data_IF_373677834548
#
_entry.id   IF_373677834548
#
_cell.length_a   1.000
_cell.length_b   1.000
_cell.length_c   1.000
_cell.angle_alpha   90.00
_cell.angle_beta   90.00
_cell.angle_gamma   90.00
#
_symmetry.space_group_name_H-M   'P 1'
#
loop_
_entity.id
_entity.type
_entity.pdbx_description
1 polymer ?
#
# COMPACT_ATOMS: atom_id res chain seq x y z
N UNK A 1 35.65 -22.75 32.10
CA UNK A 1 35.09 -22.43 31.10
C UNK A 1 33.50 -22.35 30.69
N UNK A 2 32.84 -21.31 30.68
CA UNK A 2 31.48 -21.43 29.94
C UNK A 2 31.28 -20.38 29.19
N UNK A 3 31.24 -21.05 27.70
CA UNK A 3 30.67 -19.87 26.13
C UNK A 3 29.16 -19.78 26.83
N UNK A 4 28.80 -18.71 26.68
CA UNK A 4 27.26 -18.70 26.58
C UNK A 4 26.77 -18.70 24.90
N UNK A 5 26.59 -19.81 24.46
CA UNK A 5 26.39 -19.60 23.12
C UNK A 5 24.94 -18.77 22.96
N UNK A 6 25.18 -17.71 22.13
CA UNK A 6 23.95 -17.06 21.60
C UNK A 6 23.32 -17.47 20.81
N UNK A 7 21.84 -17.38 20.85
CA UNK A 7 20.57 -18.59 20.06
C UNK A 7 21.08 -17.42 18.72
N UNK A 8 21.09 -18.12 17.58
CA UNK A 8 21.14 -17.48 16.43
C UNK A 8 19.49 -17.46 16.04
N UNK A 9 18.53 -16.27 16.62
CA UNK A 9 17.16 -16.54 16.33
C UNK A 9 16.99 -16.00 14.62
N UNK A 10 16.76 -17.45 14.21
CA UNK A 10 16.93 -16.91 12.40
C UNK A 10 16.26 -16.13 11.68
N UNK A 11 16.41 -14.92 10.83
CA UNK A 11 16.11 -15.07 9.92
C UNK A 11 17.30 -14.02 8.83
N UNK A 12 17.40 -14.81 7.74
CA UNK A 12 18.64 -14.52 7.28
C UNK A 12 17.92 -13.20 6.26
N UNK A 13 18.65 -12.25 6.79
CA UNK A 13 18.24 -11.26 5.75
C UNK A 13 18.57 -11.94 4.38
N UNK A 14 18.19 -12.32 3.17
CA UNK A 14 18.78 -12.52 1.86
C UNK A 14 18.80 -11.18 1.38
N UNK A 15 20.40 -10.93 0.93
CA UNK A 15 20.36 -9.85 0.44
C UNK A 15 20.30 -10.27 -0.94
N UNK A 16 19.32 -9.70 -1.51
CA UNK A 16 18.87 -9.33 -3.38
C UNK A 16 19.84 -8.57 -4.00
N UNK A 17 20.69 -8.83 -4.50
CA UNK A 17 20.75 -7.76 -5.82
C UNK A 17 19.80 -7.01 -6.46
N UNK A 18 19.45 -5.69 -5.99
CA UNK A 18 18.97 -4.77 -6.63
C UNK A 18 19.34 -3.97 -8.39
N UNK A 19 18.53 -4.35 -9.27
CA UNK A 19 18.84 -3.76 -10.49
C UNK A 19 18.10 -2.99 -11.19
N UNK A 20 16.30 -3.05 -10.47
CA UNK A 20 15.32 -2.05 -10.98
C UNK A 20 14.54 -1.85 -9.65
N UNK A 21 14.26 -0.87 -9.31
CA UNK A 21 13.38 0.14 -8.22
C UNK A 21 12.26 0.43 -8.60
N UNK A 22 11.21 0.03 -9.04
CA UNK A 22 10.03 0.58 -9.46
C UNK A 22 9.46 1.24 -7.94
N UNK A 23 9.32 2.73 -7.86
CA UNK A 23 8.86 3.65 -6.88
C UNK A 23 7.64 4.04 -6.88
N UNK A 24 6.55 3.77 -7.62
CA UNK A 24 5.24 4.24 -8.06
C UNK A 24 4.58 3.01 -8.58
N UNK A 25 3.80 2.14 -7.23
CA UNK A 25 3.07 1.17 -7.43
C UNK A 25 1.78 1.03 -6.85
N UNK A 26 0.77 1.34 -7.48
CA UNK A 26 -0.32 1.81 -6.82
C UNK A 26 -1.42 0.16 -6.42
N UNK A 27 -1.58 0.01 -5.14
CA UNK A 27 -2.33 -1.12 -4.41
C UNK A 27 -3.65 -0.72 -4.28
N UNK A 28 -4.36 -1.34 -4.91
CA UNK A 28 -5.97 -0.69 -4.92
C UNK A 28 -6.79 -1.98 -3.66
N UNK A 29 -7.56 -1.88 -2.61
CA UNK A 29 -8.67 -2.84 -1.64
C UNK A 29 -9.60 -3.18 -2.92
N UNK A 30 -9.69 -4.54 -2.85
CA UNK A 30 -10.57 -5.73 -3.52
C UNK A 30 -11.98 -5.00 -3.42
N UNK A 31 -11.98 -4.65 -2.42
CA UNK A 31 -13.59 -3.63 -2.34
C UNK A 31 -14.07 -3.00 -1.31
N UNK A 32 -14.81 -1.67 -1.54
CA UNK A 32 -15.07 -0.91 -0.12
C UNK A 32 -15.49 -1.50 1.36
N UNK A 33 -15.37 -3.21 1.31
CA UNK A 33 -16.08 -3.63 2.39
C UNK A 33 -14.98 -4.15 3.31
N UNK A 34 -13.72 -4.31 2.75
CA UNK A 34 -12.22 -4.82 2.94
C UNK A 34 -11.91 -3.65 3.55
N UNK A 35 -11.54 -2.50 2.81
CA UNK A 35 -11.13 -1.39 3.72
C UNK A 35 -12.18 -0.62 4.61
N UNK A 36 -13.33 -0.60 4.62
CA UNK A 36 -14.29 -0.74 5.94
C UNK A 36 -14.32 -1.26 7.27
N UNK A 37 -13.20 -2.75 6.58
CA UNK A 37 -13.54 -3.40 7.84
C UNK A 37 -12.10 -2.85 8.98
N UNK A 38 -11.26 -2.19 8.08
CA UNK A 38 -10.23 -1.45 8.81
C UNK A 38 -10.25 -0.34 9.64
N UNK A 39 -11.38 0.76 9.27
CA UNK A 39 -11.77 1.69 9.90
C UNK A 39 -12.58 1.41 10.91
N UNK A 40 -12.06 2.55 11.88
CA UNK A 40 -13.57 2.61 12.94
C UNK A 40 -14.49 2.70 12.66
N UNK A 41 -15.24 2.57 13.18
CA UNK A 41 -16.56 2.30 13.01
C UNK A 41 -18.04 3.18 13.18
N UNK A 42 -17.58 4.47 13.94
CA UNK A 42 -17.98 5.61 13.68
C UNK A 42 -17.32 6.53 12.59
N UNK A 43 -16.42 5.98 12.05
CA UNK A 43 -16.05 6.84 10.98
C UNK A 43 -16.38 6.13 9.47
N UNK A 44 -16.76 5.16 9.35
CA UNK A 44 -17.32 4.33 8.43
C UNK A 44 -18.79 4.86 7.47
N UNK A 45 -19.71 5.84 8.67
CA UNK A 45 -20.64 6.60 8.42
C UNK A 45 -20.28 7.70 7.80
N UNK A 46 -19.21 7.94 7.91
CA UNK A 46 -18.69 9.81 7.71
C UNK A 46 -17.96 9.57 6.62
N UNK A 47 -16.72 8.65 5.99
CA UNK A 47 -16.46 8.85 5.22
C UNK A 47 -16.44 8.45 3.86
N UNK A 48 -17.26 7.04 3.97
CA UNK A 48 -17.50 6.63 2.41
C UNK A 48 -18.88 7.21 1.77
N UNK A 49 -19.71 7.82 2.34
CA UNK A 49 -20.52 8.76 1.65
C UNK A 49 -20.04 10.19 1.16
N UNK A 50 -19.02 10.01 1.32
CA UNK A 50 -18.19 11.70 0.65
C UNK A 50 -16.79 11.74 0.53
N UNK A 51 -16.43 10.28 0.42
CA UNK A 51 -14.61 10.08 -0.10
C UNK A 51 -14.61 9.23 -1.01
N UNK A 52 -13.78 9.24 -2.23
CA UNK A 52 -13.23 8.59 -3.22
C UNK A 52 -12.68 7.21 -2.62
N UNK A 53 -13.07 6.78 -2.18
CA UNK A 53 -12.29 5.89 -1.13
C UNK A 53 -11.60 4.32 -1.67
N UNK A 54 -12.11 3.86 -2.62
CA UNK A 54 -11.28 2.77 -3.29
C UNK A 54 -11.31 2.79 -4.47
N UNK A 55 -11.39 3.73 -5.49
CA UNK A 55 -11.69 4.21 -6.94
C UNK A 55 -10.53 5.25 -6.89
N UNK A 56 -9.47 4.11 -7.77
CA UNK A 56 -8.43 5.33 -8.72
C UNK A 56 -9.20 6.65 -9.13
N UNK A 57 -8.37 7.75 -8.22
CA UNK A 57 -9.24 8.80 -8.26
C UNK A 57 -9.35 9.50 -10.19
N UNK A 58 -10.18 9.20 -10.62
CA UNK A 58 -10.59 9.67 -12.11
C UNK A 58 -9.66 11.30 -12.55
N UNK A 59 -9.57 11.83 -11.60
CA UNK A 59 -9.19 13.15 -11.96
C UNK A 59 -7.89 13.37 -11.81
N UNK A 60 -6.40 13.04 -10.92
CA UNK A 60 -5.25 12.81 -10.07
C UNK A 60 -4.90 13.03 -12.39
N UNK A 61 -5.14 12.24 -13.02
CA UNK A 61 -4.15 12.11 -14.71
C UNK A 61 -5.74 12.10 -15.56
N UNK A 62 -5.39 13.19 -15.90
CA UNK A 62 -5.91 13.60 -17.67
C UNK A 62 -5.58 13.56 -19.08
N UNK A 63 -5.42 12.12 -19.20
CA UNK A 63 -4.63 11.73 -20.17
C UNK A 63 -5.75 11.29 -21.15
N UNK A 64 -5.94 11.83 -22.65
CA UNK A 64 -6.67 11.28 -23.63
C UNK A 64 -7.50 9.92 -23.42
N UNK A 65 -6.84 8.82 -22.89
CA UNK A 65 -7.16 7.66 -22.75
C UNK A 65 -7.85 7.26 -21.39
N UNK A 66 -7.89 8.18 -20.15
CA UNK A 66 -7.98 8.14 -18.94
C UNK A 66 -9.47 7.85 -18.88
N UNK A 67 -10.09 8.26 -19.62
CA UNK A 67 -11.48 8.10 -19.96
C UNK A 67 -12.06 7.02 -20.51
N UNK A 68 -11.12 6.09 -20.92
CA UNK A 68 -11.55 4.46 -21.43
C UNK A 68 -10.56 3.50 -20.05
N UNK A 69 -9.44 3.78 -19.76
CA UNK A 69 -8.70 2.88 -18.74
C UNK A 69 -8.47 3.10 -17.50
N UNK A 70 -9.27 4.20 -17.03
CA UNK A 70 -9.01 4.83 -15.51
C UNK A 70 -8.14 4.69 -15.43
N UNK A 71 -6.48 5.34 -16.43
CA UNK A 71 -5.65 5.40 -16.09
C UNK A 71 -4.49 4.17 -15.62
N UNK A 72 -5.19 2.66 -15.84
CA UNK A 72 -4.78 1.16 -15.47
C UNK A 72 -4.20 0.57 -16.36
N UNK A 73 -3.30 0.06 -16.53
CA UNK A 73 -2.75 -0.73 -17.73
C UNK A 73 -3.92 -1.93 -17.47
N UNK A 74 -4.06 -2.05 -19.08
CA UNK A 74 -5.03 -3.15 -19.29
C UNK A 74 -5.09 -4.30 -19.09
N UNK A 75 -3.45 -4.56 -19.34
CA UNK A 75 -3.50 -6.44 -19.05
C UNK A 75 -3.06 -6.60 -17.25
N UNK A 76 -3.53 -5.65 -16.48
CA UNK A 76 -3.18 -6.15 -15.06
C UNK A 76 -4.75 -6.21 -14.77
N UNK A 77 -5.57 -6.42 -15.20
CA UNK A 77 -6.68 -6.94 -14.49
C UNK A 77 -6.84 -8.21 -14.56
N UNK A 78 -6.61 -8.71 -12.49
CA UNK A 78 -6.34 -10.08 -12.45
C UNK A 78 -7.48 -11.07 -12.93
N UNK A 79 -7.04 -12.25 -13.06
CA UNK A 79 -7.40 -13.38 -13.89
C UNK A 79 -8.74 -13.64 -12.67
N UNK A 80 -8.90 -13.58 -11.37
CA UNK A 80 -10.20 -13.42 -10.68
C UNK A 80 -11.05 -12.55 -11.00
N UNK A 81 -10.98 -11.25 -11.61
CA UNK A 81 -11.24 -9.89 -12.16
C UNK A 81 -11.26 -9.31 -10.74
N UNK A 82 -11.51 -8.03 -10.58
CA UNK A 82 -10.77 -6.60 -9.83
C UNK A 82 -10.83 -5.89 -10.12
N UNK A 83 -10.36 -5.09 -9.91
CA UNK A 83 -9.14 -3.85 -10.57
C UNK A 83 -7.82 -3.95 -10.43
N UNK A 84 -7.04 -3.50 -11.53
CA UNK A 84 -5.95 -3.29 -11.21
C UNK A 84 -4.56 -2.96 -10.41
N UNK A 85 -4.22 -4.04 -10.12
CA UNK A 85 -3.65 -3.59 -8.46
C UNK A 85 -4.36 -3.99 -7.19
N UNK A 86 -5.09 -5.16 -7.43
CA UNK A 86 -6.22 -5.34 -6.35
C UNK A 86 -6.16 -6.95 -5.78
N UNK A 87 -5.19 -7.74 -6.58
CA UNK A 87 -4.51 -8.86 -6.49
C UNK A 87 -2.88 -8.63 -6.34
N UNK A 88 -2.42 -8.48 -4.81
CA UNK A 88 -0.90 -9.00 -4.47
C UNK A 88 0.20 -9.67 -5.05
N UNK A 89 -0.80 -11.32 -5.37
CA UNK A 89 0.27 -12.43 -5.89
C UNK A 89 -0.01 -11.43 -7.76
N UNK A 90 -1.03 -11.56 -8.19
CA UNK A 90 -0.75 -11.20 -9.63
C UNK A 90 0.20 -9.74 -9.91
N UNK A 91 -0.29 -9.13 -9.08
CA UNK A 91 0.72 -7.65 -9.14
C UNK A 91 2.26 -8.08 -8.93
N UNK A 92 2.52 -9.09 -7.69
CA UNK A 92 4.29 -9.94 -7.95
C UNK A 92 4.51 -10.11 -8.98
N UNK A 93 3.24 -11.53 -9.82
CA UNK A 93 3.91 -12.26 -10.47
C UNK A 93 4.23 -10.64 -12.17
N UNK A 94 3.48 -9.80 -11.88
CA UNK A 94 3.67 -9.20 -13.02
C UNK A 94 5.13 -8.36 -13.29
N UNK A 95 4.85 -7.45 -11.97
CA UNK A 95 5.89 -6.39 -11.67
C UNK A 95 6.98 -7.57 -11.37
N UNK A 96 7.15 -8.48 -10.26
CA UNK A 96 8.58 -8.73 -9.63
C UNK A 96 9.23 -9.99 -10.34
N UNK A 97 8.48 -10.87 -11.37
CA UNK A 97 8.94 -11.73 -11.71
C UNK A 97 9.22 -11.51 -13.25
N UNK A 98 7.67 -11.14 -14.07
CA UNK A 98 7.61 -10.92 -15.58
C UNK A 98 8.43 -9.72 -15.83
N UNK A 99 8.35 -8.87 -15.33
CA UNK A 99 9.20 -7.39 -15.17
C UNK A 99 10.23 -7.28 -14.75
N UNK A 100 10.67 -8.46 -14.15
CA UNK A 100 12.30 -8.04 -13.11
C UNK A 100 12.40 -7.51 -12.41
N UNK A 101 11.24 -6.28 -11.67
CA UNK A 101 11.25 -5.13 -10.79
C UNK A 101 12.24 -5.98 -9.12
N UNK A 102 13.40 -5.23 -8.93
CA UNK A 102 13.42 -5.67 -7.87
C UNK A 102 13.04 -6.09 -6.61
N UNK A 103 12.68 -4.23 -6.48
CA UNK A 103 12.23 -3.63 -5.10
C UNK A 103 10.74 -2.58 -5.58
N UNK A 104 9.58 -2.92 -5.65
CA UNK A 104 8.56 -1.79 -5.56
C UNK A 104 8.43 -1.28 -4.27
N UNK A 105 7.72 0.15 -4.31
CA UNK A 105 7.31 0.69 -3.42
C UNK A 105 5.58 0.93 -4.04
N UNK A 106 4.60 0.48 -2.85
CA UNK A 106 3.63 0.43 -2.47
C UNK A 106 3.06 1.70 -2.10
N UNK A 107 2.17 2.99 -3.20
CA UNK A 107 1.81 4.04 -2.81
C UNK A 107 -0.02 3.62 -3.03
N UNK A 108 -0.85 3.76 -1.68
CA UNK A 108 -1.61 3.51 -1.86
C UNK A 108 -2.74 5.16 -1.84
N UNK A 109 -3.21 4.84 -3.24
CA UNK A 109 -3.93 6.37 -2.98
C UNK A 109 -5.40 6.27 -2.94
N UNK A 110 -5.80 7.31 -1.91
CA UNK A 110 -7.16 8.03 -1.30
C UNK A 110 -7.10 9.14 -1.34
N UNK A 111 -8.05 9.29 -1.36
CA UNK A 111 -8.70 11.03 -0.66
C UNK A 111 -10.13 10.77 0.28
N UNK A 112 -9.62 11.94 0.92
CA UNK A 112 -11.56 12.77 1.74
C UNK A 112 -11.24 14.41 1.70
N UNK A 113 -12.59 14.94 1.74
CA UNK A 113 -12.78 16.19 1.75
C UNK A 113 -12.47 17.13 2.89
N UNK A 114 -12.69 16.40 4.16
CA UNK A 114 -12.13 17.27 5.55
C UNK A 114 -11.34 16.76 6.45
N UNK A 115 -10.78 17.44 6.85
CA UNK A 115 -9.37 17.10 7.68
C UNK A 115 -9.11 15.48 8.30
N UNK A 116 -10.75 15.63 9.56
CA UNK A 116 -10.39 14.33 10.10
C UNK A 116 -10.59 13.55 9.06
N UNK A 117 -11.75 13.01 8.42
CA UNK A 117 -11.78 12.17 7.68
C UNK A 117 -11.15 11.52 6.83
N UNK A 118 -9.77 12.78 5.67
CA UNK A 118 -9.11 11.89 5.65
C UNK A 118 -7.85 11.72 6.14
N UNK A 119 -7.57 12.20 7.66
CA UNK A 119 -6.21 11.45 8.53
C UNK A 119 -7.19 9.86 8.57
N UNK A 120 -8.53 9.66 9.09
CA UNK A 120 -8.75 8.59 9.33
C UNK A 120 -8.88 7.50 8.20
N UNK A 121 -8.80 8.21 6.99
CA UNK A 121 -9.11 6.77 5.91
C UNK A 121 -8.03 7.54 5.46
N UNK A 122 -6.39 7.66 5.57
CA UNK A 122 -5.62 7.40 5.13
C UNK A 122 -4.41 6.73 6.47
N UNK A 123 -4.95 6.51 7.90
CA UNK A 123 -4.52 5.53 8.60
C UNK A 123 -5.02 4.14 8.46
N UNK A 124 -6.59 4.09 8.08
CA UNK A 124 -7.27 2.94 7.51
C UNK A 124 -6.22 2.33 6.54
N UNK A 125 -5.84 2.93 5.52
CA UNK A 125 -5.32 2.19 4.36
C UNK A 125 -3.90 1.94 4.48
N UNK A 126 -3.22 2.66 5.76
CA UNK A 126 -1.82 2.24 6.03
C UNK A 126 -2.21 0.85 6.86
N UNK A 127 -2.97 0.61 7.71
CA UNK A 127 -3.54 -0.45 8.42
C UNK A 127 -3.50 -1.55 7.50
N UNK A 128 -4.44 -1.65 6.34
CA UNK A 128 -4.82 -1.99 5.62
C UNK A 128 -3.80 -2.60 4.24
N UNK A 129 -2.66 -1.75 4.05
CA UNK A 129 -1.60 -2.40 3.60
C UNK A 129 -0.56 -2.81 4.22
N UNK A 130 -0.03 -2.52 5.14
CA UNK A 130 0.70 -3.17 6.44
C UNK A 130 -0.20 -4.68 6.67
N UNK A 131 -1.51 -5.18 6.47
CA UNK A 131 -1.76 -6.62 6.81
C UNK A 131 -1.65 -7.30 5.21
N UNK A 132 -2.09 -6.46 4.45
CA UNK A 132 -2.80 -7.58 3.37
C UNK A 132 -1.31 -7.34 2.43
N UNK A 133 -0.57 -6.18 2.27
CA UNK A 133 0.62 -6.26 0.90
C UNK A 133 2.02 -6.57 2.09
N UNK A 134 2.26 -6.08 3.22
CA UNK A 134 3.52 -5.85 3.67
C UNK A 134 3.50 -7.45 4.61
N UNK A 135 2.41 -7.84 5.32
CA UNK A 135 2.66 -8.96 5.74
C UNK A 135 2.45 -9.85 4.85
N UNK A 136 0.72 -10.49 4.49
CA UNK A 136 0.59 -11.48 4.22
C UNK A 136 1.22 -12.21 2.65
N UNK A 137 1.34 -11.02 2.00
CA UNK A 137 1.44 -11.17 0.51
C UNK A 137 3.25 -10.54 0.37
N UNK A 138 4.04 -10.56 1.29
CA UNK A 138 5.42 -9.90 1.34
C UNK A 138 6.45 -11.04 1.73
N UNK A 139 6.05 -12.41 1.85
CA UNK A 139 7.59 -13.11 2.11
C UNK A 139 8.50 -13.05 1.36
N UNK A 140 8.35 -12.60 0.49
CA UNK A 140 9.49 -12.64 -0.71
C UNK A 140 10.76 -11.42 -0.30
N UNK A 141 9.75 -10.14 0.65
CA UNK A 141 10.52 -9.24 0.87
C UNK A 141 10.82 -8.11 -0.09
N UNK A 142 10.13 -8.29 -1.13
CA UNK A 142 10.31 -7.35 -2.12
C UNK A 142 9.31 -6.19 -2.17
N UNK A 143 8.14 -6.39 -1.98
CA UNK A 143 7.46 -4.95 -1.53
C UNK A 143 7.63 -3.45 -0.31
N UNK A 144 7.90 -2.57 -0.68
CA UNK A 144 8.63 -1.36 0.18
C UNK A 144 7.02 -0.64 0.51
N UNK A 145 6.67 -0.30 1.21
CA UNK A 145 5.03 0.55 1.62
C UNK A 145 5.65 1.95 2.41
N UNK A 146 4.49 3.04 1.53
CA UNK A 146 4.93 4.24 2.03
C UNK A 146 3.73 4.60 2.63
N UNK A 147 3.75 5.59 3.71
CA UNK A 147 3.14 6.01 4.70
C UNK A 147 2.32 6.90 4.10
N UNK A 148 0.83 6.86 4.11
CA UNK A 148 -0.10 7.91 3.26
C UNK A 148 -0.27 8.58 5.48
N UNK A 149 -0.79 10.02 4.99
CA UNK A 149 -0.48 11.13 5.78
C UNK A 149 -1.30 12.46 5.72
N UNK A 150 -2.33 12.80 6.20
CA UNK A 150 -3.18 14.05 6.11
C UNK A 150 -1.77 15.18 5.96
N UNK A 151 -2.24 15.75 4.84
CA UNK A 151 -1.63 17.50 4.90
C UNK A 151 -2.41 18.37 5.66
N UNK A 152 -3.79 18.04 5.37
CA UNK A 152 -4.91 19.15 6.70
C UNK A 152 -4.07 18.57 8.05
N UNK A 153 -3.69 17.76 8.19
CA UNK A 153 -3.59 17.58 10.30
C UNK A 153 -2.10 17.46 10.12
N UNK A 154 -1.27 18.55 10.18
CA UNK A 154 0.15 17.78 10.34
C UNK A 154 0.67 17.22 11.47
N UNK A 155 -0.03 17.71 12.85
CA UNK A 155 0.02 17.30 13.89
C UNK A 155 -0.21 15.61 14.39
N UNK A 156 -1.40 15.58 13.65
CA UNK A 156 -1.84 14.37 13.46
C UNK A 156 -1.13 13.43 12.19
N UNK A 157 -0.63 13.68 11.12
CA UNK A 157 0.42 13.00 10.60
C UNK A 157 1.80 12.92 11.01
N UNK A 158 2.15 14.00 12.07
CA UNK A 158 3.34 13.22 12.98
C UNK A 158 3.39 12.11 13.46
N UNK A 159 1.74 12.02 14.03
CA UNK A 159 1.76 10.51 14.87
C UNK A 159 1.38 9.79 13.92
N UNK A 160 1.15 9.82 13.13
CA UNK A 160 0.89 8.40 12.25
C UNK A 160 2.33 7.82 11.78
N UNK A 161 3.29 9.28 11.14
CA UNK A 161 4.41 8.78 10.86
C UNK A 161 5.28 7.94 12.54
N UNK A 162 5.00 8.10 13.53
CA UNK A 162 5.47 7.50 14.58
C UNK A 162 5.14 6.25 15.11
N UNK A 163 3.54 6.12 14.60
CA UNK A 163 3.08 4.87 14.55
C UNK A 163 3.87 3.86 13.85
N UNK A 164 4.16 4.15 12.65
CA UNK A 164 5.34 3.25 12.05
C UNK A 164 6.49 3.12 12.07
N UNK A 165 7.36 2.66 13.57
CA UNK A 165 8.68 3.03 13.35
C UNK A 165 9.44 2.03 12.42
N UNK A 166 10.54 2.61 11.81
CA UNK A 166 11.17 2.74 10.60
C UNK A 166 11.08 0.50 10.41
N UNK A 167 9.69 0.18 9.94
CA UNK A 167 9.50 -0.84 9.61
C UNK A 167 10.64 -0.95 8.47
N UNK A 168 11.20 -2.47 8.48
CA UNK A 168 12.65 -2.92 7.38
C UNK A 168 11.94 -2.61 6.08
N UNK A 169 11.21 -2.05 5.84
CA UNK A 169 10.10 -1.40 4.81
C UNK A 169 9.79 -0.45 3.90
N UNK A 170 10.30 0.59 4.56
CA UNK A 170 9.86 1.83 4.14
C UNK A 170 11.06 2.34 3.78
N UNK A 171 11.05 3.19 2.21
CA UNK A 171 12.42 3.67 2.14
C UNK A 171 13.03 4.76 2.59
N UNK A 172 13.97 4.78 3.38
CA UNK A 172 14.64 5.99 3.96
C UNK A 172 15.57 5.92 2.98
N UNK A 173 15.71 7.06 1.89
CA UNK A 173 16.90 7.48 0.78
C UNK A 173 18.09 7.85 1.92
#
# INVERSE_FOLDING_TARGET
MTTTERADAGTQRREIAVTIVDTDVHPLPVSVDVLKSYAPAEWVAKIWPTGNAVTPVPHFYDTPDSYKTMSLRLDAVPPGGGFAGSDPDFAAKQLLVDAGVSIASLEPMCDAQLPQAEQVLKSTYNDWLADVWLDKHNAHGRWRGSISVSAQTPELAGREIERWPAIPICARF
#
